data_IF_390515112278
#
_entry.id   IF_390515112278
#
_cell.length_a   1.000
_cell.length_b   1.000
_cell.length_c   1.000
_cell.angle_alpha   90.00
_cell.angle_beta   90.00
_cell.angle_gamma   90.00
#
_symmetry.space_group_name_H-M   'P 1'
#
loop_
_entity.id
_entity.type
_entity.pdbx_description
1 polymer ?
#
# COMPACT_ATOMS: atom_id res chain seq x y z
N UNK A 1 21.09 -1.74 -2.49
CA UNK A 1 19.96 -0.97 -1.85
C UNK A 1 19.19 -2.00 -1.15
N UNK A 2 18.96 -1.48 0.38
CA UNK A 2 17.78 -2.20 0.86
C UNK A 2 16.05 -1.70 0.53
N UNK A 3 15.15 -2.87 0.65
CA UNK A 3 14.09 -2.74 -0.10
C UNK A 3 13.48 -3.48 1.92
N UNK A 4 12.38 -2.67 2.19
CA UNK A 4 12.05 -2.99 3.04
C UNK A 4 9.90 -2.96 2.47
N UNK A 5 9.87 -4.64 2.50
CA UNK A 5 8.20 -4.65 2.12
C UNK A 5 7.32 -4.79 3.45
N UNK A 6 6.60 -4.05 3.89
CA UNK A 6 5.00 -4.72 4.95
C UNK A 6 4.49 -5.63 4.69
N UNK A 7 4.65 -6.69 5.54
CA UNK A 7 3.55 -7.98 5.39
C UNK A 7 2.30 -8.06 6.81
N UNK A 8 1.42 -7.31 7.01
CA UNK A 8 0.16 -7.64 8.06
C UNK A 8 -0.76 -8.74 7.92
N UNK A 9 -0.90 -9.31 9.17
CA UNK A 9 -2.03 -10.66 8.77
C UNK A 9 -3.24 -9.51 8.10
N UNK A 10 -3.92 -10.32 6.72
CA UNK A 10 -4.11 -10.13 6.32
C UNK A 10 -4.66 -9.14 4.79
N UNK A 11 -3.11 -8.81 5.04
CA UNK A 11 -2.54 -8.90 3.66
C UNK A 11 -3.27 -8.88 2.46
N UNK A 12 -3.30 -7.87 1.36
CA UNK A 12 -3.87 -8.31 -0.14
C UNK A 12 -2.42 -8.73 -0.86
N UNK A 13 -2.25 -10.09 -1.03
CA UNK A 13 -0.97 -11.02 -1.41
C UNK A 13 -0.45 -10.12 -3.04
N UNK A 14 -1.24 -9.74 -4.12
CA UNK A 14 -0.68 -9.32 -5.02
C UNK A 14 -0.01 -8.07 -5.14
N UNK A 15 -0.55 -6.95 -3.76
CA UNK A 15 -0.08 -5.59 -3.68
C UNK A 15 1.59 -5.55 -3.31
N UNK A 16 1.93 -6.66 -2.72
CA UNK A 16 3.40 -6.87 -2.12
C UNK A 16 3.81 -7.78 -3.31
N UNK A 17 3.83 -8.59 -3.88
CA UNK A 17 4.34 -10.11 -4.72
C UNK A 17 4.46 -9.01 -6.14
N UNK A 18 3.63 -8.11 -6.59
CA UNK A 18 3.34 -7.35 -7.97
C UNK A 18 4.80 -6.49 -7.69
N UNK A 19 4.67 -5.61 -7.02
CA UNK A 19 5.94 -4.71 -6.84
C UNK A 19 7.24 -5.68 -6.35
N UNK A 20 7.19 -6.28 -5.43
CA UNK A 20 8.35 -7.39 -5.23
C UNK A 20 9.10 -8.09 -6.55
N UNK A 21 8.32 -9.00 -7.32
CA UNK A 21 8.68 -9.33 -8.39
C UNK A 21 9.29 -8.48 -9.53
N UNK A 22 9.50 -7.16 -9.25
CA UNK A 22 9.95 -6.46 -10.22
C UNK A 22 10.73 -5.58 -9.64
N UNK A 23 11.20 -5.22 -8.03
CA UNK A 23 12.07 -4.64 -7.25
C UNK A 23 13.23 -5.69 -6.85
N UNK A 24 13.00 -6.75 -6.96
CA UNK A 24 14.50 -8.21 -7.01
C UNK A 24 14.96 -7.81 -8.02
N UNK A 25 14.84 -7.44 -9.28
CA UNK A 25 15.65 -7.33 -10.29
C UNK A 25 16.80 -5.60 -10.28
N UNK A 26 16.31 -5.14 -9.19
CA UNK A 26 17.06 -4.10 -9.57
C UNK A 26 18.57 -4.47 -8.99
N UNK A 27 19.94 -3.59 -9.40
CA UNK A 27 21.23 -3.97 -8.82
C UNK A 27 21.22 -3.81 -7.04
N UNK A 28 22.09 -4.75 -6.80
CA UNK A 28 22.34 -4.89 -4.76
C UNK A 28 20.94 -4.70 -4.40
N UNK A 29 20.16 -5.12 -4.92
CA UNK A 29 18.48 -5.29 -4.38
C UNK A 29 18.74 -6.40 -3.39
N UNK A 30 18.23 -5.82 -1.60
CA UNK A 30 17.97 -6.49 -0.57
C UNK A 30 16.46 -6.70 0.05
N UNK A 31 15.67 -7.59 -0.70
CA UNK A 31 14.27 -7.33 -0.03
C UNK A 31 14.19 -8.00 0.88
N UNK A 32 13.43 -7.55 2.03
CA UNK A 32 13.19 -7.66 3.13
C UNK A 32 11.65 -7.60 3.63
N UNK A 33 11.06 -8.88 4.06
CA UNK A 33 9.71 -8.84 4.36
C UNK A 33 8.91 -8.74 5.81
N UNK A 34 8.96 -7.25 6.35
CA UNK A 34 9.11 -7.43 7.35
C UNK A 34 7.50 -7.54 8.19
N UNK A 35 7.90 -7.54 9.66
CA UNK A 35 6.89 -7.48 10.63
C UNK A 35 7.05 -7.42 11.96
N UNK A 36 6.27 -7.51 12.85
CA UNK A 36 6.86 -7.60 14.34
C UNK A 36 7.78 -8.12 14.77
N UNK A 37 7.58 -9.39 14.20
CA UNK A 37 8.34 -10.33 14.25
C UNK A 37 8.86 -11.42 13.10
N UNK A 38 9.70 -11.69 12.50
CA UNK A 38 9.86 -12.92 11.55
C UNK A 38 9.00 -14.16 12.16
N UNK A 39 8.54 -14.98 10.89
CA UNK A 39 7.31 -15.73 10.92
C UNK A 39 6.20 -15.96 9.95
N UNK A 40 5.35 -17.01 9.65
CA UNK A 40 4.54 -16.90 8.65
C UNK A 40 3.13 -15.92 9.49
N UNK A 41 3.00 -15.15 7.97
CA UNK A 41 1.41 -14.53 8.16
C UNK A 41 0.65 -14.99 7.05
N UNK A 42 -0.67 -15.12 7.26
CA UNK A 42 -1.50 -15.20 6.27
C UNK A 42 -2.33 -13.76 5.73
N UNK A 43 -1.94 -14.01 4.35
CA UNK A 43 -2.47 -13.03 3.61
C UNK A 43 -4.47 -13.02 3.86
N UNK A 44 -4.87 -12.12 3.23
CA UNK A 44 -6.41 -11.99 3.25
C UNK A 44 -7.61 -13.35 2.87
N UNK A 45 -7.21 -14.06 1.75
CA UNK A 45 -7.69 -15.28 1.55
C UNK A 45 -7.81 -16.07 2.45
N UNK A 46 -7.07 -15.89 3.45
CA UNK A 46 -6.64 -16.92 4.49
C UNK A 46 -6.23 -18.53 4.05
N UNK A 47 -5.69 -19.20 2.85
CA UNK A 47 -4.82 -19.84 2.27
C UNK A 47 -3.29 -19.30 1.94
N UNK A 48 -2.88 -18.38 1.40
CA UNK A 48 -1.70 -18.27 1.26
C UNK A 48 -0.62 -17.45 2.52
N UNK A 49 0.20 -18.50 2.58
CA UNK A 49 0.98 -17.97 3.93
C UNK A 49 2.40 -17.54 3.57
N UNK A 50 2.89 -16.80 3.53
CA UNK A 50 4.56 -15.86 3.33
C UNK A 50 5.17 -15.49 4.67
N UNK A 51 6.22 -15.83 5.07
CA UNK A 51 6.86 -15.61 5.72
C UNK A 51 7.59 -13.86 5.91
N UNK A 52 7.12 -13.45 6.89
CA UNK A 52 8.18 -12.02 7.70
C UNK A 52 9.70 -12.80 7.79
N UNK A 53 10.53 -12.36 7.35
CA UNK A 53 11.63 -12.90 7.11
C UNK A 53 13.11 -12.06 8.78
N UNK A 54 12.39 -11.13 8.28
CA UNK A 54 12.88 -9.80 9.46
C UNK A 54 11.85 -8.80 10.20
N UNK A 55 12.01 -8.35 11.40
CA UNK A 55 11.35 -7.05 12.33
C UNK A 55 11.80 -6.05 11.98
N UNK A 56 11.07 -4.98 12.49
CA UNK A 56 10.79 -3.65 11.93
C UNK A 56 12.06 -3.65 12.65
N UNK A 57 12.67 -3.63 13.97
CA UNK A 57 13.62 -3.96 14.65
C UNK A 57 15.04 -3.95 14.01
N UNK A 58 14.94 -4.86 13.25
CA UNK A 58 15.94 -5.27 12.36
C UNK A 58 16.77 -5.07 11.14
N UNK A 59 15.28 -3.58 10.75
CA UNK A 59 15.44 -3.01 9.32
C UNK A 59 15.30 -1.32 9.77
N UNK A 60 15.78 -0.50 10.82
CA UNK A 60 15.13 0.41 11.33
C UNK A 60 15.47 1.76 10.11
N UNK A 61 16.08 1.58 8.77
CA UNK A 61 16.22 2.71 8.13
C UNK A 61 16.81 1.69 6.60
N UNK A 62 15.65 1.09 6.19
CA UNK A 62 15.80 0.89 4.69
C UNK A 62 15.67 2.31 3.86
N UNK A 63 16.28 2.12 2.25
CA UNK A 63 16.14 2.58 1.42
C UNK A 63 15.04 3.12 0.60
N UNK A 64 13.86 1.98 0.69
CA UNK A 64 12.66 1.74 -0.02
C UNK A 64 11.89 1.15 0.99
N UNK A 65 10.80 1.72 1.38
CA UNK A 65 9.62 1.11 1.91
C UNK A 65 8.37 0.89 1.17
N UNK A 66 7.93 -0.43 1.16
CA UNK A 66 6.53 -0.27 0.83
C UNK A 66 5.55 -1.45 1.56
N UNK A 67 4.35 -0.43 1.55
CA UNK A 67 3.24 -0.63 2.23
C UNK A 67 1.89 -1.06 1.60
N UNK A 68 1.86 -2.36 1.24
CA UNK A 68 0.45 -3.00 0.97
C UNK A 68 -0.58 -2.83 1.29
N UNK A 69 -1.68 -3.23 0.48
CA UNK A 69 -3.25 -2.86 0.82
C UNK A 69 -3.48 -4.14 1.39
N UNK A 70 -4.84 -4.47 1.96
CA UNK A 70 -5.11 -5.31 2.43
C UNK A 70 -6.58 -5.38 3.27
N UNK A 71 -7.57 -6.57 3.41
CA UNK A 71 -8.48 -6.46 4.30
C UNK A 71 -8.81 -5.73 5.46
N UNK A 72 -7.60 -5.84 6.00
CA UNK A 72 -7.45 -5.51 7.81
C UNK A 72 -6.33 -4.05 7.64
N UNK A 73 -6.49 -3.45 6.43
CA UNK A 73 -5.54 -2.24 6.38
C UNK A 73 -5.84 -1.58 7.29
N UNK A 74 -7.29 -1.54 7.73
CA UNK A 74 -8.12 -0.20 8.94
C UNK A 74 -7.43 -0.60 10.07
N UNK A 75 -7.52 -2.00 10.40
CA UNK A 75 -6.87 -2.14 11.94
C UNK A 75 -5.45 -1.83 12.31
N UNK A 76 -4.05 -2.30 11.11
CA UNK A 76 -2.97 -1.90 10.93
C UNK A 76 -2.80 -0.83 10.87
N UNK A 77 -3.69 0.20 10.53
CA UNK A 77 -3.31 1.51 10.26
C UNK A 77 -3.46 2.31 12.14
N UNK A 78 -4.24 1.54 13.08
CA UNK A 78 -3.89 1.72 14.27
C UNK A 78 -2.83 1.12 15.06
N UNK A 79 -1.94 0.11 14.71
CA UNK A 79 -1.02 -0.14 15.31
C UNK A 79 0.17 0.95 15.20
N UNK A 80 0.27 1.32 16.79
CA UNK A 80 1.56 2.42 16.52
C UNK A 80 3.16 2.00 16.96
N UNK A 81 3.17 0.40 16.45
CA UNK A 81 4.70 0.13 16.35
C UNK A 81 4.33 -0.31 14.67
N UNK A 82 3.97 -0.21 14.07
CA UNK A 82 3.78 -0.34 12.46
C UNK A 82 4.08 1.22 12.36
N UNK A 83 3.15 2.64 12.75
CA UNK A 83 3.79 3.81 12.33
C UNK A 83 4.41 4.52 12.95
N UNK A 84 4.99 4.19 14.23
CA UNK A 84 6.21 4.62 14.95
C UNK A 84 7.45 4.22 13.86
N UNK A 85 7.20 2.80 13.26
CA UNK A 85 8.32 2.78 12.36
C UNK A 85 8.32 3.28 11.01
N UNK A 86 7.12 3.23 10.19
CA UNK A 86 6.66 3.95 9.38
C UNK A 86 7.14 5.59 9.22
N UNK A 87 7.01 5.94 9.90
CA UNK A 87 7.57 7.57 10.25
C UNK A 87 9.09 7.44 10.34
N UNK A 88 9.65 6.73 11.06
CA UNK A 88 10.99 6.90 11.47
C UNK A 88 11.86 6.32 10.10
N UNK A 89 11.84 5.30 9.52
CA UNK A 89 12.12 4.81 8.51
C UNK A 89 12.14 5.72 7.45
N UNK A 90 10.74 6.12 7.20
CA UNK A 90 10.46 7.17 6.37
C UNK A 90 11.40 8.41 6.35
N UNK A 91 12.20 8.90 7.52
CA UNK A 91 12.66 9.97 7.18
C UNK A 91 14.48 10.25 6.95
N UNK A 92 14.15 8.69 6.36
CA UNK A 92 15.69 8.34 5.97
C UNK A 92 16.03 7.15 4.54
N UNK A 93 14.36 7.47 4.14
CA UNK A 93 14.28 6.30 2.92
C UNK A 93 14.25 7.59 1.73
N UNK A 94 14.88 6.82 0.53
CA UNK A 94 14.65 7.19 -0.56
C UNK A 94 13.10 7.62 -1.52
N UNK A 95 12.47 6.73 -1.36
CA UNK A 95 11.20 6.66 -1.04
C UNK A 95 10.31 5.44 -0.44
N UNK A 96 8.92 6.32 0.02
CA UNK A 96 7.90 5.66 0.88
C UNK A 96 6.85 5.24 -0.20
N UNK A 97 6.64 4.27 -0.36
CA UNK A 97 5.20 3.51 -1.68
C UNK A 97 4.33 3.37 -0.54
N UNK A 98 3.37 3.14 -1.04
CA UNK A 98 2.24 2.02 -0.85
C UNK A 98 1.42 1.39 -2.31
N UNK A 99 0.63 0.72 -1.98
CA UNK A 99 -0.14 0.02 -3.83
C UNK A 99 -1.92 0.02 -2.43
N UNK A 100 -2.58 0.20 -2.96
CA UNK A 100 -3.76 -0.13 -2.97
C UNK A 100 -4.20 0.32 -1.64
N UNK A 101 -5.10 0.12 -0.87
CA UNK A 101 -5.46 0.50 0.81
C UNK A 101 -3.79 0.93 1.72
N UNK A 102 -3.10 0.46 1.23
CA UNK A 102 -1.98 0.78 1.80
C UNK A 102 -1.33 2.41 2.59
N UNK A 103 -2.70 3.21 1.50
CA UNK A 103 -1.81 4.59 1.76
C UNK A 103 -2.61 5.11 2.89
N UNK A 104 -3.92 4.25 3.29
CA UNK A 104 -4.52 4.75 4.50
C UNK A 104 -3.49 4.75 5.65
N UNK A 105 -2.75 3.60 5.77
CA UNK A 105 -1.28 3.44 7.24
C UNK A 105 -0.69 4.50 6.91
N UNK A 106 -0.11 4.77 5.60
CA UNK A 106 1.17 6.18 5.22
C UNK A 106 0.35 7.25 5.82
N UNK A 107 -1.20 7.45 5.30
CA UNK A 107 -2.27 8.32 6.05
C UNK A 107 -1.94 8.56 7.76
N UNK A 108 -2.28 7.12 7.99
CA UNK A 108 -2.15 6.98 9.58
C UNK A 108 -1.02 7.44 10.22
N UNK A 109 -0.05 7.45 9.73
CA UNK A 109 1.71 8.03 10.26
C UNK A 109 1.46 9.50 10.03
N UNK A 110 0.81 9.73 9.28
CA UNK A 110 0.86 11.22 9.42
C UNK A 110 1.41 11.71 8.18
N UNK A 111 1.91 11.06 7.07
CA UNK A 111 2.70 11.33 6.15
C UNK A 111 2.25 12.02 5.08
N UNK A 112 0.74 11.78 4.74
CA UNK A 112 -0.29 12.24 3.65
C UNK A 112 -1.17 13.20 3.87
N UNK A 113 -0.81 13.96 4.99
CA UNK A 113 -1.87 15.38 5.64
C UNK A 113 -1.35 16.43 4.79
N UNK A 114 -2.51 16.81 3.89
CA UNK A 114 -2.57 17.98 3.13
C UNK A 114 -1.81 17.59 1.04
N UNK A 115 -1.56 16.23 0.91
CA UNK A 115 -0.63 15.57 -0.33
C UNK A 115 -1.66 14.95 -0.92
N UNK A 116 -1.70 15.02 -2.29
CA UNK A 116 -1.87 14.39 -3.15
C UNK A 116 -1.51 12.65 -2.88
N UNK A 117 -2.87 11.79 -3.12
CA UNK A 117 -2.68 10.20 -2.76
C UNK A 117 -3.70 9.72 -3.58
N UNK A 118 -3.35 8.74 -4.31
CA UNK A 118 -4.60 7.47 -4.45
C UNK A 118 -4.41 6.17 -3.80
N UNK A 119 -5.53 5.65 -4.16
CA UNK A 119 -5.86 4.06 -2.99
C UNK A 119 -6.53 3.24 -4.04
N UNK A 120 -6.82 2.16 -3.37
CA UNK A 120 -8.10 1.34 -4.27
C UNK A 120 -8.95 2.34 -4.10
N UNK A 121 -9.61 2.19 -4.59
CA UNK A 121 -11.20 2.76 -5.77
C UNK A 121 -12.30 2.88 -4.01
N UNK A 122 -12.50 2.10 -3.83
CA UNK A 122 -12.79 1.99 -2.43
C UNK A 122 -12.55 2.75 -0.82
N UNK A 123 -11.37 2.83 -1.14
CA UNK A 123 -10.73 3.25 0.08
C UNK A 123 -10.36 4.75 -0.02
N UNK A 124 -10.60 5.23 -1.09
CA UNK A 124 -10.31 6.44 -1.41
C UNK A 124 -11.21 7.91 -0.65
N UNK A 125 -12.56 7.14 -0.07
CA UNK A 125 -12.99 8.20 0.48
C UNK A 125 -12.31 7.86 2.50
N UNK A 126 -12.09 7.04 2.63
CA UNK A 126 -11.51 6.93 3.84
C UNK A 126 -10.46 7.45 4.10
N UNK A 127 -9.20 7.25 2.73
CA UNK A 127 -8.02 8.14 2.89
C UNK A 127 -8.21 9.33 3.04
N UNK A 128 -9.87 9.96 2.17
CA UNK A 128 -9.96 11.82 2.39
C UNK A 128 -9.86 12.17 3.60
N UNK A 129 -10.82 11.64 4.30
CA UNK A 129 -11.05 11.98 5.75
C UNK A 129 -9.72 11.96 6.24
N UNK A 130 -9.00 11.31 5.93
CA UNK A 130 -7.02 11.63 6.25
C UNK A 130 -6.80 13.18 6.18
N UNK A 131 -7.36 13.88 5.48
CA UNK A 131 -7.13 15.21 4.83
C UNK A 131 -6.39 15.24 3.77
N UNK A 132 -6.15 14.30 3.09
CA UNK A 132 -5.51 13.89 1.60
C UNK A 132 -6.17 14.23 0.76
N UNK A 133 -5.82 15.19 -0.53
CA UNK A 133 -6.53 15.11 -1.36
C UNK A 133 -6.37 13.95 -2.72
N UNK A 134 -7.44 13.58 -2.36
CA UNK A 134 -7.58 11.99 -3.08
C UNK A 134 -7.77 11.82 -5.00
N UNK A 135 -6.76 10.96 -5.69
CA UNK A 135 -6.33 11.44 -6.68
C UNK A 135 -7.38 9.92 -7.44
N UNK A 136 -8.32 9.72 -8.39
CA UNK A 136 -9.27 8.57 -8.49
C UNK A 136 -8.83 7.96 -9.77
N UNK A 137 -8.43 8.80 -10.86
CA UNK A 137 -8.02 8.41 -11.92
C UNK A 137 -6.30 8.78 -12.62
N UNK A 138 -5.72 8.85 -11.76
CA UNK A 138 -3.86 8.18 -12.11
C UNK A 138 -3.51 6.68 -11.06
N UNK A 139 -2.87 6.12 -11.48
CA UNK A 139 -2.83 4.86 -11.50
C UNK A 139 -1.44 4.58 -10.04
N UNK A 140 -0.61 6.18 -10.10
CA UNK A 140 0.30 6.10 -9.84
C UNK A 140 0.29 7.97 -9.44
N UNK A 141 0.72 8.29 -8.13
CA UNK A 141 0.90 9.39 -7.21
C UNK A 141 1.68 9.70 -6.97
N UNK A 142 2.51 10.99 -7.04
CA UNK A 142 3.72 10.80 -6.27
C UNK A 142 3.37 12.50 -5.98
N UNK A 143 4.23 12.94 -4.94
CA UNK A 143 3.87 13.58 -3.73
C UNK A 143 5.44 13.66 -2.63
N UNK A 144 6.22 14.27 -3.17
CA UNK A 144 7.50 14.04 -3.25
C UNK A 144 8.34 13.17 -2.76
N UNK A 145 8.90 12.72 -1.94
CA UNK A 145 9.44 11.34 -1.67
C UNK A 145 8.55 9.88 -1.84
N UNK A 146 7.16 10.44 -0.94
CA UNK A 146 5.95 9.49 -1.15
C UNK A 146 5.29 9.02 -2.49
N UNK A 147 5.33 8.12 -3.11
CA UNK A 147 4.38 7.39 -4.04
C UNK A 147 3.28 6.38 -3.60
N UNK A 148 2.16 6.81 -4.02
CA UNK A 148 1.06 5.73 -3.99
C UNK A 148 0.42 5.74 -5.09
N UNK A 149 0.18 4.18 -5.56
CA UNK A 149 -0.55 3.38 -6.40
C UNK A 149 -1.79 2.75 -5.92
N UNK A 150 -2.69 2.65 -7.21
CA UNK A 150 -3.96 2.02 -7.30
C UNK A 150 -4.00 0.67 -6.63
N UNK A 151 -5.45 -0.23 -6.89
CA UNK A 151 -5.59 -1.40 -6.33
C UNK A 151 -4.87 -2.35 -6.42
N UNK A 152 -3.97 -3.30 -5.71
CA UNK A 152 -4.03 -5.01 -6.30
C UNK A 152 -2.97 -4.57 -7.49
N UNK A 153 -3.02 -4.99 -8.58
CA UNK A 153 -2.47 -5.57 -10.09
C UNK A 153 -1.69 -3.75 -10.65
N UNK A 154 -2.16 -3.16 -9.93
CA UNK A 154 -0.65 -1.77 -9.91
C UNK A 154 0.24 -1.74 -9.21
N UNK A 155 0.20 -2.50 -8.09
CA UNK A 155 1.42 -2.74 -7.88
C UNK A 155 2.75 -3.37 -8.60
N UNK A 156 2.30 -3.84 -9.56
CA UNK A 156 3.30 -3.99 -10.92
C UNK A 156 3.89 -2.83 -11.51
N UNK A 157 2.86 -2.35 -11.74
CA UNK A 157 3.31 -0.76 -12.72
C UNK A 157 4.06 0.15 -11.44
N UNK A 158 4.11 0.17 -10.22
CA UNK A 158 4.29 1.12 -9.49
C UNK A 158 5.61 0.27 -9.46
N UNK A 159 6.36 -0.91 -9.43
CA UNK A 159 7.49 -1.59 -9.51
C UNK A 159 8.35 -1.01 -10.38
N UNK A 160 7.64 -0.98 -12.25
CA UNK A 160 8.49 -0.48 -12.95
C UNK A 160 8.68 0.73 -12.65
N UNK A 161 7.84 2.15 -12.33
CA UNK A 161 7.89 2.99 -12.03
C UNK A 161 9.29 2.96 -11.25
N UNK A 162 8.94 2.61 -9.69
CA UNK A 162 10.26 2.55 -8.72
C UNK A 162 11.65 2.16 -9.70
N UNK A 163 11.75 0.71 -10.47
CA UNK A 163 12.77 0.69 -10.82
C UNK A 163 13.47 1.47 -12.01
N UNK A 164 12.47 2.10 -12.57
CA UNK A 164 12.72 3.32 -13.62
C UNK A 164 13.61 4.63 -12.59
N UNK A 165 13.07 4.90 -11.91
CA UNK A 165 13.76 5.94 -10.53
C UNK A 165 14.98 5.64 -10.55
N UNK A 166 15.43 4.35 -9.64
CA UNK A 166 16.43 3.77 -9.31
C UNK A 166 17.47 3.25 -9.84
N UNK A 167 17.22 2.48 -10.88
CA UNK A 167 17.67 2.03 -11.57
C UNK A 167 18.35 2.57 -13.07
N UNK A 168 17.08 3.57 -13.68
CA UNK A 168 17.18 4.20 -15.03
C UNK A 168 16.30 3.74 -16.08
N UNK A 169 15.75 4.00 -16.94
CA UNK A 169 14.75 3.95 -17.75
C UNK A 169 15.01 2.64 -18.48
N UNK A 170 16.25 2.34 -18.54
CA UNK A 170 16.85 1.23 -19.58
C UNK A 170 16.75 0.32 -18.60
N UNK A 171 17.59 -0.40 -17.20
CA UNK A 171 17.04 -0.93 -16.39
C UNK A 171 15.69 -1.66 -16.07
N UNK A 172 14.37 0.01 -15.86
CA UNK A 172 12.94 -0.84 -16.27
C UNK A 172 12.86 -1.31 -17.20
N UNK A 173 13.06 -1.19 -18.43
CA UNK A 173 12.78 -1.98 -19.58
C UNK A 173 13.05 -3.13 -19.95
N UNK A 174 14.39 -3.18 -19.32
CA UNK A 174 14.89 -4.53 -19.48
C UNK A 174 14.05 -5.54 -18.57
N UNK A 175 13.61 -5.19 -16.95
CA UNK A 175 13.10 -5.78 -16.50
C UNK A 175 11.52 -6.10 -16.77
N UNK A 176 11.19 -5.29 -17.29
CA UNK A 176 9.60 -5.06 -17.58
C UNK A 176 9.42 -6.23 -19.00
N UNK A 177 10.60 -6.10 -20.12
CA UNK A 177 10.72 -7.93 -20.27
C UNK A 177 10.75 -8.47 -19.95
N UNK A 178 12.08 -8.61 -19.07
CA UNK A 178 12.06 -10.10 -18.31
C UNK A 178 10.85 -11.12 -17.83
N UNK A 179 9.86 -9.64 -17.77
CA UNK A 179 8.79 -10.44 -16.92
C UNK A 179 7.44 -10.80 -18.36
N UNK A 180 7.70 -10.45 -19.28
CA UNK A 180 6.98 -10.63 -20.27
C UNK A 180 5.49 -9.13 -19.43
N UNK A 181 6.16 -8.27 -18.87
CA UNK A 181 4.84 -7.92 -19.20
C UNK A 181 4.36 -6.70 -19.50
N UNK A 182 3.63 -7.27 -20.65
CA UNK A 182 2.58 -7.08 -21.64
C UNK A 182 1.26 -7.70 -21.28
N UNK A 183 0.43 -6.63 -20.51
CA UNK A 183 -0.68 -7.20 -20.12
C UNK A 183 -1.70 -6.90 -20.93
N UNK A 184 -2.73 -8.13 -21.38
CA UNK A 184 -3.96 -8.38 -22.47
C UNK A 184 -4.92 -8.26 -21.81
N UNK A 185 -5.62 -7.34 -20.75
CA UNK A 185 -6.96 -8.13 -20.25
C UNK A 185 -8.35 -8.62 -21.28
N UNK A 186 -8.63 -9.83 -21.29
CA UNK A 186 -9.75 -10.20 -21.88
C UNK A 186 -11.29 -9.40 -21.78
N UNK A 187 -11.28 -8.10 -20.60
CA UNK A 187 -12.30 -7.20 -20.09
C UNK A 187 -11.54 -5.97 -19.84
N UNK A 188 -12.62 -5.06 -20.54
CA UNK A 188 -12.44 -3.39 -20.19
C UNK A 188 -13.17 -3.30 -19.06
N UNK A 189 -13.56 -3.48 -17.82
CA UNK A 189 -14.02 -3.34 -16.32
C UNK A 189 -13.02 -3.28 -15.02
N UNK A 190 -11.62 -3.17 -15.33
CA UNK A 190 -10.24 -2.80 -14.32
C UNK A 190 -10.40 -1.53 -13.58
N UNK A 191 -11.62 -0.42 -14.34
CA UNK A 191 -11.42 1.10 -13.45
C UNK A 191 -12.58 1.35 -13.73
N UNK A 192 -13.25 2.21 -12.60
CA UNK A 192 -14.57 2.79 -12.56
C UNK A 192 -14.74 3.61 -13.31
N UNK A 193 -13.90 4.41 -14.33
CA UNK A 193 -14.48 5.63 -15.49
C UNK A 193 -15.02 4.29 -16.27
N UNK A 194 -14.81 2.75 -16.64
CA UNK A 194 -14.99 1.72 -17.59
C UNK A 194 -16.00 0.75 -17.15
N UNK A 195 -15.83 0.43 -16.21
CA UNK A 195 -17.12 -0.39 -15.81
C UNK A 195 -18.34 -0.64 -15.86
N UNK A 196 -19.54 -1.11 -16.01
CA UNK A 196 -21.05 -0.79 -16.40
C UNK A 196 -21.32 -0.62 -14.82
N UNK A 197 -22.19 0.20 -14.84
CA UNK A 197 -23.32 0.56 -13.35
C UNK A 197 -23.60 -1.06 -12.83
N UNK A 198 -23.37 -1.97 -13.43
CA UNK A 198 -24.15 -3.61 -12.50
C UNK A 198 -22.48 -3.98 -12.50
N UNK A 199 -22.00 -3.86 -13.23
CA UNK A 199 -20.60 -4.34 -12.33
C UNK A 199 -20.08 -3.74 -11.45
N UNK A 200 -20.04 -1.98 -11.04
CA UNK A 200 -19.51 -1.32 -10.11
C UNK A 200 -20.69 -1.95 -8.78
N UNK A 201 -21.43 -2.35 -9.07
CA UNK A 201 -22.70 -2.40 -8.09
C UNK A 201 -22.22 -3.88 -7.52
N UNK A 202 -22.50 -4.65 -8.12
CA UNK A 202 -21.68 -5.92 -7.86
C UNK A 202 -20.37 -6.03 -7.00
N UNK A 203 -19.54 -5.56 -7.48
CA UNK A 203 -18.09 -5.49 -7.41
C UNK A 203 -17.81 -4.80 -5.50
N UNK A 204 -18.78 -3.42 -5.94
CA UNK A 204 -19.01 -2.83 -4.40
C UNK A 204 -19.66 -3.82 -3.25
N UNK A 205 -20.53 -4.77 -3.93
CA UNK A 205 -21.11 -5.37 -2.99
C UNK A 205 -20.44 -6.81 -2.73
N UNK A 206 -19.86 -7.38 -3.39
CA UNK A 206 -18.76 -8.43 -2.90
C UNK A 206 -17.69 -8.04 -1.79
N UNK A 207 -16.89 -6.63 -2.63
CA UNK A 207 -15.76 -6.22 -1.83
C UNK A 207 -16.57 -5.85 -0.10
N UNK A 208 -18.10 -5.40 0.07
CA UNK A 208 -18.57 -4.98 1.08
C UNK A 208 -18.87 -6.47 2.01
N UNK A 209 -19.34 -7.16 1.60
CA UNK A 209 -19.33 -8.49 2.05
C UNK A 209 -17.87 -8.43 2.70
N UNK A 210 -16.65 -8.40 2.62
CA UNK A 210 -15.14 -9.28 3.04
C UNK A 210 -15.35 -7.99 4.28
N UNK A 211 -15.14 -6.92 4.11
CA UNK A 211 -14.72 -5.61 4.96
C UNK A 211 -16.08 -5.97 5.81
N UNK A 212 -17.07 -6.04 6.21
CA UNK A 212 -18.30 -5.97 6.97
C UNK A 212 -18.31 -6.83 8.40
N UNK A 213 -17.21 -7.28 8.64
CA UNK A 213 -16.85 -7.86 9.50
C UNK A 213 -16.83 -7.15 10.95
N UNK A 214 -17.44 -7.64 12.20
CA UNK A 214 -17.37 -6.66 12.98
C UNK A 214 -16.28 -6.01 13.69
N UNK A 215 -14.62 -6.90 13.58
CA UNK A 215 -13.91 -6.35 13.65
C UNK A 215 -13.42 -5.01 12.88
N UNK A 216 -13.64 -5.30 11.56
CA UNK A 216 -13.15 -4.07 10.84
C UNK A 216 -14.17 -2.78 10.88
N UNK A 217 -15.56 -2.83 11.03
CA UNK A 217 -16.08 -2.06 11.33
C UNK A 217 -16.28 -1.10 12.90
N UNK A 218 -15.23 -1.84 13.29
CA UNK A 218 -14.99 -1.17 14.69
C UNK A 218 -13.54 -1.05 14.58
N UNK A 219 -12.84 -1.14 13.95
CA UNK A 219 -11.49 -1.03 13.93
C UNK A 219 -11.70 0.36 12.54
N UNK A 220 -12.64 0.70 11.75
CA UNK A 220 -13.05 2.09 11.44
C UNK A 220 -13.50 3.00 12.10
N UNK A 221 -14.30 2.37 13.09
CA UNK A 221 -14.94 3.79 13.79
C UNK A 221 -14.15 4.24 14.76
N UNK A 222 -13.12 3.10 15.03
CA UNK A 222 -12.22 3.95 16.28
C UNK A 222 -10.73 4.67 15.76
N UNK A 223 -10.63 4.12 14.41
CA UNK A 223 -9.75 4.86 13.57
C UNK A 223 -9.72 6.38 13.17
N UNK A 224 -11.40 6.31 12.63
CA UNK A 224 -11.98 7.81 12.59
C UNK A 224 -12.12 8.57 13.89
N UNK A 225 -12.15 8.09 14.73
CA UNK A 225 -12.12 8.68 16.12
C UNK A 225 -10.49 9.48 17.11
N UNK A 226 -10.07 8.59 16.56
CA UNK A 226 -8.19 8.33 16.79
C UNK A 226 -8.07 10.16 15.98
N UNK A 227 -8.58 10.19 15.10
CA UNK A 227 -7.90 11.34 13.70
C UNK A 227 -8.53 12.42 14.09
N UNK A 228 -9.86 12.26 14.70
CA UNK A 228 -10.75 13.08 15.14
C UNK A 228 -10.06 14.45 16.97
N UNK A 229 -9.59 12.92 17.58
CA UNK A 229 -8.65 13.48 19.01
C UNK A 229 -7.38 14.12 18.59
N UNK A 230 -7.09 13.34 17.63
CA UNK A 230 -5.04 14.14 17.35
C UNK A 230 -5.44 15.49 16.27
N UNK A 231 -6.58 15.54 15.58
CA UNK A 231 -7.06 17.16 15.19
C UNK A 231 -7.69 17.64 15.79
N UNK A 232 -7.95 17.68 16.69
CA UNK A 232 -8.70 18.76 18.00
C UNK A 232 -6.98 19.27 18.83
N UNK A 233 -6.44 18.18 19.13
CA UNK A 233 -5.32 18.37 20.03
C UNK A 233 -4.24 19.45 19.32
N UNK A 234 -3.90 19.13 17.94
CA UNK A 234 -3.31 19.95 17.08
C UNK A 234 -3.50 21.64 16.76
N UNK A 235 -4.84 21.82 17.27
CA UNK A 235 -5.65 22.96 16.98
C UNK A 235 -5.48 23.66 18.31
N UNK A 236 -5.03 23.44 19.65
CA UNK A 236 -4.93 23.99 20.91
C UNK A 236 -3.39 24.01 21.26
N UNK A 237 -2.49 23.45 20.41
CA UNK A 237 -1.15 24.13 20.82
C UNK A 237 -0.44 24.73 19.65
#
# INVERSE_FOLDING_TARGET
MQIAIVLYPGFTALDFIGPYEVLRWLPDARVRFLWHEPGPITADSGVLVVAATHSFDETPSPDVILVPGGMTTTEHARDEKLLAWVRRAHSTATWTASVCSGSIILAAAGLLSGKRATSHWMALPALKAFGVTTIADERIVVSGDIVTCAGVSAGIDLGLWLAGRIGGEHRAKVIQLSLEYDPQPPFDSGHMSKASAKTKAAASALMAKDLATPSQLKAGALLLWDRAIGAARSRRG
#
